data_IF_765689798754
#
_entry.id   IF_765689798754
#
_cell.length_a   1.000
_cell.length_b   1.000
_cell.length_c   1.000
_cell.angle_alpha   90.00
_cell.angle_beta   90.00
_cell.angle_gamma   90.00
#
_symmetry.space_group_name_H-M   'P 1'
#
loop_
_entity.id
_entity.type
_entity.pdbx_description
1 polymer ?
#
# COMPACT_ATOMS: atom_id res chain seq x y z
N UNK A 1 -2.44 12.87 -0.47
CA UNK A 1 -2.66 12.13 0.46
C UNK A 1 -2.01 10.66 0.58
N UNK A 2 -0.78 10.56 1.57
CA UNK A 2 0.22 9.21 2.06
C UNK A 2 -0.28 8.21 1.98
N UNK A 3 -1.76 7.82 2.62
CA UNK A 3 -2.97 7.01 3.27
C UNK A 3 -4.06 6.69 2.66
N UNK A 4 -4.98 5.67 1.92
CA UNK A 4 -6.28 5.37 1.73
C UNK A 4 -7.05 4.59 2.11
N UNK A 5 -7.52 4.59 2.61
CA UNK A 5 -8.31 3.12 3.08
C UNK A 5 -9.71 3.37 2.45
N UNK A 6 -9.81 2.29 2.04
CA UNK A 6 -11.15 2.14 0.81
C UNK A 6 -11.45 0.82 0.55
N UNK A 7 -12.95 1.08 0.00
CA UNK A 7 -13.63 -0.43 -0.39
C UNK A 7 -13.17 -0.57 -2.33
N UNK A 8 -13.56 -0.05 -3.04
CA UNK A 8 -13.29 -0.12 -4.15
C UNK A 8 -11.59 -0.33 -4.48
N UNK A 9 -11.71 -1.50 -5.71
CA UNK A 9 -9.96 -1.62 -6.28
C UNK A 9 -9.47 -0.20 -6.64
N UNK A 10 -7.98 -1.01 -6.87
CA UNK A 10 -6.68 0.44 -7.05
C UNK A 10 -6.25 -0.07 -8.57
N UNK A 11 -5.58 0.49 -9.28
CA UNK A 11 -4.97 0.56 -9.68
C UNK A 11 -3.03 0.61 -9.77
N UNK A 12 -2.43 -0.46 -9.76
CA UNK A 12 -1.22 -0.08 -9.18
C UNK A 12 -0.49 0.35 -10.32
N UNK A 13 -0.63 0.60 -11.16
CA UNK A 13 0.25 0.96 -12.65
C UNK A 13 0.20 2.27 -12.53
N UNK A 14 -1.47 2.98 -12.41
CA UNK A 14 -1.50 4.68 -12.35
C UNK A 14 -1.08 5.03 -10.49
N UNK A 15 -1.45 4.40 -9.97
CA UNK A 15 -0.55 5.21 -8.73
C UNK A 15 0.60 5.29 -8.63
N UNK A 16 1.59 4.28 -8.90
CA UNK A 16 3.38 4.17 -9.32
C UNK A 16 3.16 5.57 -9.98
N UNK A 17 2.21 5.52 -11.22
CA UNK A 17 2.83 6.23 -12.38
C UNK A 17 2.38 7.85 -11.28
N UNK A 18 1.34 7.98 -11.27
CA UNK A 18 1.50 9.45 -10.31
C UNK A 18 2.02 9.45 -9.40
N UNK A 19 2.73 8.87 -8.09
CA UNK A 19 3.26 9.18 -7.60
C UNK A 19 4.87 9.69 -7.28
N UNK A 20 5.28 9.10 -8.91
CA UNK A 20 6.64 9.31 -9.57
C UNK A 20 6.39 10.91 -10.24
N UNK A 21 5.16 11.04 -10.96
CA UNK A 21 4.86 12.01 -12.21
C UNK A 21 5.60 13.30 -11.51
N UNK A 22 6.47 14.09 -12.18
CA UNK A 22 7.26 15.32 -11.99
C UNK A 22 7.93 15.46 -11.31
N UNK A 23 8.60 14.26 -10.68
CA UNK A 23 10.18 14.57 -9.83
C UNK A 23 11.22 13.65 -9.97
N UNK A 24 12.13 14.60 -11.04
CA UNK A 24 13.49 14.10 -11.29
C UNK A 24 14.10 13.69 -10.09
N UNK A 25 13.79 13.41 -9.20
CA UNK A 25 14.88 13.01 -7.86
C UNK A 25 14.64 11.57 -7.91
N UNK A 26 13.55 11.36 -8.54
CA UNK A 26 13.03 9.74 -8.21
C UNK A 26 13.91 9.15 -9.31
N UNK A 27 14.76 8.27 -8.23
CA UNK A 27 15.65 7.23 -9.13
C UNK A 27 15.36 5.75 -8.79
N UNK A 28 14.65 5.50 -8.17
CA UNK A 28 13.94 4.06 -7.39
C UNK A 28 12.24 4.25 -7.40
N UNK A 29 11.66 3.13 -7.53
CA UNK A 29 10.18 3.29 -6.90
C UNK A 29 10.31 1.57 -6.45
N UNK A 30 10.08 1.27 -5.29
CA UNK A 30 9.55 0.20 -4.78
C UNK A 30 8.01 -0.29 -4.45
N UNK A 31 7.71 -1.55 -4.77
CA UNK A 31 6.05 -1.55 -4.48
C UNK A 31 5.48 -3.07 -4.06
N UNK A 32 5.09 -2.98 -3.27
CA UNK A 32 4.50 -3.96 -2.47
C UNK A 32 2.67 -4.30 -2.82
N UNK A 33 2.38 -5.36 -3.17
CA UNK A 33 1.09 -5.70 -3.64
C UNK A 33 0.85 -6.91 -2.76
N UNK A 34 -0.17 -6.55 -1.84
CA UNK A 34 -0.93 -7.76 -1.02
C UNK A 34 -2.02 -8.20 -1.53
N UNK A 35 -2.47 -9.19 -1.77
CA UNK A 35 -3.32 -10.07 -2.55
C UNK A 35 -4.38 -11.35 -1.45
N UNK A 36 -5.32 -11.93 -1.58
CA UNK A 36 -6.22 -12.60 -0.72
C UNK A 36 -5.58 -14.09 -1.53
N UNK A 37 -5.20 -14.73 -0.80
CA UNK A 37 -4.45 -16.19 -1.03
C UNK A 37 -6.10 -17.19 -0.77
N UNK A 38 -6.00 -18.22 -1.93
CA UNK A 38 -7.10 -19.45 -1.79
C UNK A 38 -6.74 -20.30 -0.75
N UNK A 39 -5.67 -20.11 0.10
CA UNK A 39 -5.57 -21.10 1.14
C UNK A 39 -5.38 -20.33 2.48
N UNK A 40 -5.89 -20.55 3.60
CA UNK A 40 -5.33 -19.88 4.66
C UNK A 40 -5.63 -21.13 6.07
N UNK A 41 -4.49 -21.73 6.69
CA UNK A 41 -3.96 -22.50 7.49
C UNK A 41 -4.76 -24.43 6.82
N UNK A 42 -3.87 -24.75 5.76
CA UNK A 42 -4.80 -25.59 4.91
C UNK A 42 -6.08 -25.69 4.62
N UNK A 43 -7.17 -24.50 4.85
CA UNK A 43 -8.82 -24.46 4.47
C UNK A 43 -8.82 -23.94 3.60
N UNK A 44 -9.43 -23.87 2.65
CA UNK A 44 -10.07 -23.08 1.59
C UNK A 44 -10.76 -21.91 1.94
N UNK A 45 -10.56 -20.41 1.45
CA UNK A 45 -10.78 -19.26 1.79
C UNK A 45 -11.79 -18.67 0.59
N UNK A 46 -13.30 -19.00 0.48
CA UNK A 46 -13.70 -18.25 0.13
C UNK A 46 -13.70 -16.43 -0.30
N UNK A 47 -13.63 -16.16 1.20
CA UNK A 47 -13.44 -14.59 0.88
C UNK A 47 -12.77 -14.39 2.30
N UNK A 48 -12.50 -13.67 2.43
CA UNK A 48 -11.41 -12.46 3.49
C UNK A 48 -12.35 -10.93 3.84
N UNK A 49 -12.92 -10.98 4.59
CA UNK A 49 -13.62 -9.67 5.49
C UNK A 49 -12.79 -8.76 6.10
N UNK A 50 -12.58 -8.04 5.44
CA UNK A 50 -11.58 -7.01 6.64
C UNK A 50 -12.65 -5.57 7.12
N UNK A 51 -12.25 -5.32 8.42
CA UNK A 51 -12.88 -4.41 9.02
C UNK A 51 -11.81 -3.49 9.49
N UNK A 52 -12.14 -2.25 9.62
CA UNK A 52 -11.15 -1.21 9.90
C UNK A 52 -11.93 0.02 11.32
N UNK A 53 -11.24 0.40 12.14
CA UNK A 53 -11.57 1.17 12.97
C UNK A 53 -11.38 2.36 12.27
N UNK A 54 -12.21 3.27 11.74
CA UNK A 54 -11.89 4.80 10.74
C UNK A 54 -11.63 5.47 11.47
N UNK A 55 -10.64 6.49 11.22
CA UNK A 55 -9.74 7.22 11.87
C UNK A 55 -8.34 6.37 12.77
N UNK A 56 -8.25 5.82 13.20
CA UNK A 56 -7.50 4.73 13.53
C UNK A 56 -6.54 3.94 12.73
N UNK A 57 -7.02 3.36 11.96
CA UNK A 57 -6.39 2.52 11.19
C UNK A 57 -5.50 3.66 10.15
N UNK A 58 -5.97 4.58 9.83
CA UNK A 58 -5.29 5.99 8.76
C UNK A 58 -4.16 6.12 9.11
N UNK A 59 -4.52 6.99 10.88
CA UNK A 59 -3.40 7.28 11.49
C UNK A 59 -2.25 5.89 11.76
N UNK A 60 -2.66 5.07 12.00
CA UNK A 60 -1.85 3.69 12.24
C UNK A 60 -0.72 3.72 10.83
N UNK A 61 -1.33 4.02 9.86
CA UNK A 61 -0.78 3.87 9.01
C UNK A 61 0.49 4.69 8.58
N UNK A 62 -0.68 6.32 8.80
CA UNK A 62 0.53 7.37 8.80
C UNK A 62 1.69 7.83 9.53
N UNK A 63 1.63 6.90 11.10
CA UNK A 63 2.43 6.85 11.93
C UNK A 63 3.48 6.20 11.29
N UNK A 64 3.19 4.75 10.75
CA UNK A 64 4.34 4.15 10.08
C UNK A 64 5.36 4.80 8.99
N UNK A 65 4.26 5.33 8.01
CA UNK A 65 5.21 6.33 6.89
C UNK A 65 5.97 7.30 7.43
N UNK A 66 5.46 8.13 8.48
CA UNK A 66 6.37 9.40 9.18
C UNK A 66 7.63 8.04 10.09
N UNK A 67 7.44 7.13 10.18
CA UNK A 67 8.49 6.46 11.06
C UNK A 67 9.71 6.31 9.49
N UNK A 68 8.61 5.81 8.48
CA UNK A 68 9.62 5.58 7.55
C UNK A 68 10.26 6.38 6.59
N UNK A 69 9.77 7.79 6.72
CA UNK A 69 10.45 8.82 6.17
C UNK A 69 11.73 9.38 7.25
N UNK A 70 11.64 8.91 8.87
CA UNK A 70 12.45 9.35 9.76
C UNK A 70 13.52 8.60 9.76
N UNK A 71 13.66 6.95 9.20
CA UNK A 71 14.63 6.19 8.89
C UNK A 71 15.04 6.17 7.68
N UNK A 72 15.07 6.03 6.80
CA UNK A 72 15.30 5.96 5.57
C UNK A 72 15.31 7.35 4.46
N UNK A 73 15.72 7.53 3.80
CA UNK A 73 16.28 8.80 2.75
C UNK A 73 14.98 8.52 1.21
N UNK A 74 13.89 8.59 1.66
CA UNK A 74 12.83 7.91 0.81
C UNK A 74 11.79 9.89 0.48
N UNK A 75 11.58 9.66 -1.05
CA UNK A 75 11.16 11.23 -1.65
C UNK A 75 9.65 11.03 -1.27
N UNK A 76 8.76 10.35 -1.15
CA UNK A 76 7.52 10.19 -1.09
C UNK A 76 6.91 8.21 -0.48
N UNK A 77 5.92 8.26 -0.65
CA UNK A 77 5.45 7.31 -0.33
C UNK A 77 3.46 7.11 -0.11
N UNK A 78 3.23 5.88 -0.65
CA UNK A 78 1.85 5.83 -0.86
C UNK A 78 1.12 4.39 -0.19
N UNK A 79 0.54 4.83 0.35
CA UNK A 79 -0.59 3.28 1.32
C UNK A 79 -1.77 3.40 1.08
N UNK A 80 -2.32 2.67 0.30
CA UNK A 80 -3.59 1.81 -0.27
C UNK A 80 -3.73 0.77 0.48
N UNK A 81 -5.20 0.49 1.61
CA UNK A 81 -5.64 -0.42 2.04
C UNK A 81 -7.32 -0.46 1.87
N UNK A 82 -7.29 -1.66 1.06
CA UNK A 82 -8.54 -2.60 0.80
C UNK A 82 -9.25 -2.92 2.40
N UNK A 83 -10.92 -2.53 2.51
CA UNK A 83 -11.48 -3.04 3.88
C UNK A 83 -13.08 -3.62 2.67
N UNK A 84 -13.46 -4.03 3.52
CA UNK A 84 -14.78 -4.75 3.06
C UNK A 84 -14.63 -6.46 2.93
N UNK A 85 -15.11 -6.84 1.23
CA UNK A 85 -15.54 -8.57 1.33
C UNK A 85 -14.35 -8.33 0.15
N UNK A 86 -13.86 -9.47 0.70
CA UNK A 86 -12.41 -9.75 -0.49
C UNK A 86 -12.38 -11.13 -0.96
N UNK A 87 -12.07 -11.45 -2.32
CA UNK A 87 -12.32 -13.05 -2.84
C UNK A 87 -10.69 -13.12 -3.08
N UNK A 88 -10.43 -14.67 -3.41
CA UNK A 88 -9.21 -15.24 -3.64
C UNK A 88 -8.77 -14.24 -4.89
N UNK A 89 -7.56 -14.13 -4.81
CA UNK A 89 -6.74 -12.74 -6.09
C UNK A 89 -7.20 -11.42 -6.08
N UNK A 90 -8.42 -11.03 -5.13
CA UNK A 90 -8.76 -9.76 -5.09
C UNK A 90 -7.23 -8.85 -4.52
N UNK A 91 -6.80 -7.72 -4.62
CA UNK A 91 -5.57 -6.61 -4.11
C UNK A 91 -6.60 -6.35 -2.95
N UNK A 92 -5.27 -6.22 -1.67
CA UNK A 92 -5.39 -5.81 -0.29
C UNK A 92 -4.75 -4.40 0.35
N UNK A 93 -3.64 -4.75 -0.74
CA UNK A 93 -2.84 -3.11 -0.05
C UNK A 93 -2.12 -3.18 -1.16
N UNK A 94 -1.89 -1.79 -1.17
CA UNK A 94 -0.68 -1.43 -1.93
C UNK A 94 0.01 -0.45 -1.15
N UNK A 95 1.73 -1.03 -1.53
CA UNK A 95 2.42 0.41 -0.26
C UNK A 95 3.59 0.62 -2.09
N UNK A 96 3.99 1.95 -1.94
CA UNK A 96 4.94 2.02 -2.93
C UNK A 96 5.29 3.33 -2.60
N UNK A 97 7.17 3.11 -2.62
CA UNK A 97 7.53 3.87 -2.08
C UNK A 97 8.47 4.78 -3.34
N UNK A 98 9.15 5.78 -3.04
CA UNK A 98 10.27 6.73 -4.00
C UNK A 98 11.29 6.91 -3.49
N UNK A 99 12.44 7.36 -3.68
CA UNK A 99 13.89 7.33 -3.55
C UNK A 99 14.54 7.82 -4.62
N UNK A 100 16.25 8.41 -4.10
CA UNK A 100 16.79 8.71 -5.34
C UNK A 100 17.57 7.18 -5.13
N UNK A 101 17.89 6.41 -4.57
CA UNK A 101 18.80 5.05 -5.10
C UNK A 101 17.75 3.50 -4.46
N UNK A 102 17.85 2.99 -4.93
CA UNK A 102 17.13 1.53 -4.51
C UNK A 102 17.46 0.62 -3.62
N UNK A 103 18.22 1.11 -2.41
CA UNK A 103 18.49 1.30 -1.29
C UNK A 103 17.59 1.66 -0.26
N UNK A 104 17.24 2.50 -0.51
CA UNK A 104 16.41 3.24 0.22
C UNK A 104 15.21 3.26 0.03
N UNK A 105 14.51 2.37 -1.27
CA UNK A 105 13.09 2.21 -1.34
C UNK A 105 13.01 0.91 -0.96
#
# INVERSE_FOLDING_TARGET
>A
MPVRVQTSDFDAGREIAALRAGDARVGAVASFIGTVREVNDAAPVSALTLEHHPGMTEKALEDIVTDARARFEILDALVIHRVGELKPTDQIVLVVVTSAHRGEA
#
